data_IF_400091660049
#
_entry.id   IF_400091660049
#
_cell.length_a   1.000
_cell.length_b   1.000
_cell.length_c   1.000
_cell.angle_alpha   90.00
_cell.angle_beta   90.00
_cell.angle_gamma   90.00
#
_symmetry.space_group_name_H-M   'P 1'
#
loop_
_entity.id
_entity.type
_entity.pdbx_description
1 polymer ?
#
# COMPACT_ATOMS: atom_id res chain seq x y z
N UNK A 1 3.88 1.84 13.41
CA UNK A 1 4.14 1.51 11.97
C UNK A 1 4.27 0.36 11.88
N UNK A 2 4.85 -0.41 12.53
CA UNK A 2 5.00 -1.77 12.71
C UNK A 2 3.05 -2.95 12.87
N UNK A 3 2.67 -2.56 13.86
CA UNK A 3 1.31 -2.72 14.31
C UNK A 3 0.43 -3.00 12.37
N UNK A 4 0.48 -1.95 12.29
CA UNK A 4 -0.96 -1.51 10.95
C UNK A 4 0.44 -1.65 9.55
N UNK A 5 1.67 -2.01 9.68
CA UNK A 5 2.26 -2.96 8.66
C UNK A 5 1.93 -4.57 8.55
N UNK A 6 1.99 -4.80 10.03
CA UNK A 6 1.32 -6.26 10.06
C UNK A 6 0.11 -6.84 9.75
N UNK A 7 -0.94 -5.84 10.00
CA UNK A 7 -2.59 -6.18 10.13
C UNK A 7 -2.85 -5.75 8.71
N UNK A 8 -1.94 -4.79 7.47
CA UNK A 8 -2.61 -4.53 6.26
C UNK A 8 -1.52 -5.02 5.29
N UNK A 9 -0.52 -5.70 5.69
CA UNK A 9 0.57 -6.58 4.82
C UNK A 9 -0.11 -8.08 4.82
N UNK A 10 -0.54 -8.52 5.39
CA UNK A 10 -1.07 -10.15 5.84
C UNK A 10 -2.88 -10.21 4.79
N UNK A 11 -3.26 -9.02 4.84
CA UNK A 11 -4.48 -8.80 3.86
C UNK A 11 -4.08 -8.25 2.48
N UNK A 12 -2.92 -7.56 2.32
CA UNK A 12 -2.57 -7.63 1.07
C UNK A 12 -2.15 -8.29 0.31
N UNK A 13 -1.22 -9.38 1.30
CA UNK A 13 -0.58 -10.15 0.83
C UNK A 13 -1.58 -11.89 0.44
N UNK A 14 -2.78 -11.70 1.29
CA UNK A 14 -4.00 -12.66 0.81
C UNK A 14 -4.56 -12.06 -0.56
N UNK A 15 -4.76 -10.82 -1.19
CA UNK A 15 -5.54 -10.42 -1.73
C UNK A 15 -5.10 -9.87 -2.96
N UNK A 16 -3.93 -9.39 -3.09
CA UNK A 16 -2.96 -8.92 -4.08
C UNK A 16 -2.32 -9.92 -5.00
N UNK A 17 -2.48 -11.64 -4.19
CA UNK A 17 -1.26 -12.46 -4.95
C UNK A 17 0.04 -12.37 -5.37
N UNK A 18 0.58 -13.16 -5.84
CA UNK A 18 2.48 -12.82 -6.34
C UNK A 18 3.03 -11.96 -6.71
N UNK A 19 2.30 -10.68 -7.00
CA UNK A 19 3.01 -9.44 -7.59
C UNK A 19 1.81 -8.31 -7.29
N UNK A 20 1.85 -7.69 -6.26
CA UNK A 20 1.95 -6.09 -6.14
C UNK A 20 3.13 -5.42 -5.90
N UNK A 21 2.82 -3.87 -5.72
CA UNK A 21 4.06 -2.68 -5.52
C UNK A 21 3.10 -2.31 -4.86
N UNK A 22 3.66 -1.28 -3.91
CA UNK A 22 3.29 -0.23 -2.62
C UNK A 22 4.69 1.25 -3.26
N UNK A 23 3.61 2.23 -3.46
CA UNK A 23 4.28 3.61 -3.76
C UNK A 23 3.82 4.74 -2.17
N UNK A 24 4.58 5.35 -1.80
CA UNK A 24 4.32 5.80 -0.42
C UNK A 24 4.47 7.09 -0.85
N UNK A 25 3.39 7.97 -0.72
CA UNK A 25 3.66 9.81 -1.04
C UNK A 25 3.89 10.29 0.62
N UNK A 26 4.51 11.36 0.68
CA UNK A 26 4.16 11.85 1.52
C UNK A 26 4.24 13.41 1.71
N UNK A 27 3.97 13.86 2.31
CA UNK A 27 3.68 15.30 2.28
C UNK A 27 3.41 16.00 3.38
N UNK A 28 3.60 17.45 3.89
CA UNK A 28 3.12 18.37 4.89
C UNK A 28 2.90 19.21 4.55
N UNK A 29 2.00 19.95 5.16
CA UNK A 29 1.04 21.55 4.91
C UNK A 29 0.71 21.81 6.53
N UNK A 30 1.96 22.58 6.07
CA UNK A 30 2.14 23.31 8.06
C UNK A 30 2.17 22.16 9.15
N UNK A 31 1.29 22.16 9.64
CA UNK A 31 1.45 21.22 11.26
C UNK A 31 0.99 19.95 11.06
N UNK A 32 0.28 19.79 9.74
CA UNK A 32 -0.19 18.61 9.19
C UNK A 32 0.65 17.58 8.64
N UNK A 33 0.81 16.59 8.83
CA UNK A 33 1.34 15.36 7.81
C UNK A 33 0.65 14.79 7.76
N UNK A 34 0.92 14.23 6.41
CA UNK A 34 -0.11 13.18 5.30
C UNK A 34 1.00 12.01 4.99
N UNK A 35 0.06 10.75 4.30
CA UNK A 35 1.22 9.55 4.10
C UNK A 35 -0.05 9.45 3.43
N UNK A 36 0.05 9.31 2.03
CA UNK A 36 -1.08 8.31 0.77
C UNK A 36 0.22 7.33 0.64
N UNK A 37 -0.85 6.19 0.78
CA UNK A 37 0.10 4.85 -0.01
C UNK A 37 -1.18 4.18 -0.63
N UNK A 38 -1.08 4.17 -1.69
CA UNK A 38 -0.88 3.21 -3.22
C UNK A 38 -0.59 2.29 -3.19
N UNK A 39 -1.41 1.29 -3.37
CA UNK A 39 -0.70 -0.37 -4.24
C UNK A 39 -1.40 -0.55 -5.53
N UNK A 40 -0.56 -1.27 -6.19
CA UNK A 40 -0.73 -1.65 -7.90
C UNK A 40 -0.64 -3.15 -7.53
N UNK A 41 -2.01 -3.73 -8.41
CA UNK A 41 -1.56 -5.45 -8.38
C UNK A 41 -2.01 -6.02 -9.39
N UNK A 42 -1.76 -7.15 -9.66
CA UNK A 42 -2.27 -8.15 -11.04
C UNK A 42 -3.35 -8.77 -10.44
N UNK A 43 -4.48 -8.43 -11.82
CA UNK A 43 -5.73 -8.94 -11.77
C UNK A 43 -5.84 -10.04 -13.41
N UNK A 44 -5.43 -11.02 -12.78
CA UNK A 44 -5.67 -12.13 -14.34
C UNK A 44 -4.72 -11.59 -15.23
N UNK A 45 -3.58 -11.25 -14.97
CA UNK A 45 -2.22 -10.47 -15.89
C UNK A 45 -2.53 -9.52 -16.10
N UNK A 46 -3.71 -8.72 -16.02
CA UNK A 46 -3.65 -7.45 -16.29
C UNK A 46 -3.11 -6.30 -15.16
N UNK A 47 -2.07 -5.64 -15.09
CA UNK A 47 -2.14 -4.71 -13.84
C UNK A 47 -2.66 -3.32 -13.92
N UNK A 48 -3.77 -3.40 -12.46
CA UNK A 48 -4.51 -2.43 -12.37
C UNK A 48 -4.13 -1.18 -11.73
#
# INVERSE_FOLDING_TARGET
MRYVAGKVGQTIASEMGESFSLMFAGWTCNSLHFLGIFVLYVVNGVRL
#
